data_IF_051820562304
#
_entry.id   IF_051820562304
#
_cell.length_a   1.000
_cell.length_b   1.000
_cell.length_c   1.000
_cell.angle_alpha   90.00
_cell.angle_beta   90.00
_cell.angle_gamma   90.00
#
_symmetry.space_group_name_H-M   'P 1'
#
loop_
_entity.id
_entity.type
_entity.pdbx_description
1 polymer ?
#
# COMPACT_ATOMS: atom_id res chain seq x y z
N UNK A 1 -0.01 -19.98 -12.90
CA UNK A 1 0.92 -19.47 -11.73
C UNK A 1 0.16 -18.34 -10.84
N UNK A 2 0.83 -17.64 -9.86
CA UNK A 2 0.17 -16.75 -9.12
C UNK A 2 1.15 -15.50 -9.86
N UNK A 3 0.31 -14.15 -10.48
CA UNK A 3 1.61 -13.42 -11.15
C UNK A 3 2.24 -12.67 -9.63
N UNK A 4 3.23 -12.43 -10.37
CA UNK A 4 4.20 -11.66 -9.20
C UNK A 4 3.73 -10.33 -8.54
N UNK A 5 3.77 -9.85 -6.89
CA UNK A 5 2.96 -8.27 -7.02
C UNK A 5 3.43 -7.40 -8.10
N UNK A 6 4.75 -6.90 -8.56
CA UNK A 6 4.85 -6.29 -9.15
C UNK A 6 4.29 -6.33 -10.50
N UNK A 7 3.71 -7.23 -10.66
CA UNK A 7 3.27 -7.57 -12.00
C UNK A 7 2.06 -6.68 -11.99
N UNK A 8 1.35 -7.61 -10.65
CA UNK A 8 -0.27 -6.74 -10.27
C UNK A 8 -0.38 -5.45 -10.37
N UNK A 9 0.73 -4.82 -9.55
CA UNK A 9 1.11 -3.02 -9.21
C UNK A 9 1.34 -2.43 -10.83
N UNK A 10 2.06 -3.41 -11.45
CA UNK A 10 1.88 -2.51 -12.97
C UNK A 10 0.61 -2.41 -13.79
N UNK A 11 -0.53 -3.54 -13.24
CA UNK A 11 -1.60 -3.22 -14.28
C UNK A 11 -2.50 -2.91 -13.52
N UNK A 12 -2.64 -2.13 -12.09
CA UNK A 12 -3.55 -1.79 -11.40
C UNK A 12 -4.19 -0.57 -11.95
N UNK A 13 -5.31 -0.14 -11.80
CA UNK A 13 -6.08 1.29 -12.33
C UNK A 13 -5.97 2.50 -11.61
N UNK A 14 -4.89 2.68 -10.58
CA UNK A 14 -3.99 4.10 -9.90
C UNK A 14 -4.69 5.52 -10.50
N UNK A 15 -5.37 5.86 -9.07
CA UNK A 15 -6.07 7.26 -9.33
C UNK A 15 -5.18 7.77 -8.47
N UNK A 16 -5.11 9.10 -8.89
CA UNK A 16 -4.99 10.34 -8.04
C UNK A 16 -5.71 10.86 -6.66
N UNK A 17 -5.53 10.58 -5.45
CA UNK A 17 -6.15 11.12 -4.41
C UNK A 17 -6.47 12.59 -4.76
N UNK A 18 -7.21 13.44 -5.47
CA UNK A 18 -6.98 14.48 -5.60
C UNK A 18 -7.39 15.03 -4.22
N UNK A 19 -8.16 14.70 -3.63
CA UNK A 19 -8.16 15.43 -2.42
C UNK A 19 -6.92 15.86 -1.42
N UNK A 20 -6.08 15.29 -1.43
CA UNK A 20 -5.07 14.90 -0.58
C UNK A 20 -3.50 15.50 -1.77
N UNK A 21 -4.03 16.00 -2.69
CA UNK A 21 -2.49 16.35 -4.04
C UNK A 21 -1.45 17.44 -3.64
N UNK A 22 -1.97 18.17 -2.17
CA UNK A 22 -1.32 19.24 -1.77
C UNK A 22 -0.54 18.88 -0.28
N UNK A 23 -1.37 18.18 0.04
CA UNK A 23 -0.90 17.50 1.63
C UNK A 23 -0.27 16.52 1.52
N UNK A 24 -0.81 15.48 0.93
CA UNK A 24 -0.36 14.36 1.27
C UNK A 24 -0.78 13.83 -0.45
N UNK A 25 0.53 14.26 -1.21
CA UNK A 25 0.47 13.19 -2.47
C UNK A 25 0.00 11.83 -2.63
N UNK A 26 -0.71 11.24 -3.46
CA UNK A 26 -1.14 9.66 -3.29
C UNK A 26 -1.63 8.91 -4.20
N UNK A 27 -1.27 8.08 -4.98
CA UNK A 27 -2.81 7.68 -5.58
C UNK A 27 -3.32 6.30 -5.10
N UNK A 28 -3.96 5.65 -5.34
CA UNK A 28 -5.02 4.46 -4.91
C UNK A 28 -5.75 3.53 -6.05
N UNK A 29 -6.02 2.58 -5.78
CA UNK A 29 -6.70 1.76 -6.56
C UNK A 29 -8.13 0.78 -5.36
N UNK A 30 -9.17 0.76 -6.22
CA UNK A 30 -10.23 0.36 -5.21
C UNK A 30 -10.51 -0.94 -5.41
N UNK A 31 -10.59 -1.81 -4.46
CA UNK A 31 -10.18 -3.43 -5.04
C UNK A 31 -11.09 -4.11 -5.52
N UNK A 32 -12.43 -3.82 -5.19
CA UNK A 32 -13.29 -4.68 -5.44
C UNK A 32 -13.69 -4.50 -7.22
N UNK A 33 -13.79 -2.88 -6.66
CA UNK A 33 -14.36 -2.07 -8.21
C UNK A 33 -13.13 -2.08 -9.07
N UNK A 34 -12.62 -2.44 -9.13
CA UNK A 34 -11.13 -2.50 -9.84
C UNK A 34 -10.81 -3.87 -10.54
N UNK A 35 -11.21 -4.63 -9.85
CA UNK A 35 -10.52 -6.21 -9.81
C UNK A 35 -9.41 -6.58 -9.40
N UNK A 36 -8.99 -6.06 -8.69
CA UNK A 36 -7.69 -5.77 -7.69
C UNK A 36 -7.66 -7.00 -6.51
N UNK A 37 -8.82 -8.13 -6.40
CA UNK A 37 -8.90 -8.51 -5.51
C UNK A 37 -7.17 -10.05 -5.26
N UNK A 38 -6.54 -10.25 -6.60
CA UNK A 38 -5.28 -10.81 -6.35
C UNK A 38 -4.38 -9.71 -5.93
N UNK A 39 -4.23 -8.69 -6.41
CA UNK A 39 -3.54 -7.73 -5.55
C UNK A 39 -3.11 -7.46 -4.01
N UNK A 40 -4.66 -7.38 -3.34
CA UNK A 40 -4.99 -7.41 -2.32
C UNK A 40 -4.33 -8.97 -1.51
N UNK A 41 -4.53 -10.06 -1.86
CA UNK A 41 -4.08 -11.49 -1.59
C UNK A 41 -2.81 -11.09 -1.60
N UNK A 42 -1.96 -10.88 -2.63
CA UNK A 42 -0.28 -10.77 -3.04
C UNK A 42 0.02 -9.88 -1.40
N UNK A 43 -0.24 -8.54 -1.54
CA UNK A 43 -0.18 -7.51 -0.53
C UNK A 43 -0.37 -8.17 1.02
N UNK A 44 -1.37 -8.73 1.23
CA UNK A 44 -1.84 -9.14 2.48
C UNK A 44 -0.66 -10.56 2.69
N UNK A 45 -0.60 -11.34 1.88
CA UNK A 45 0.58 -12.60 1.76
C UNK A 45 1.63 -11.50 2.18
N UNK A 46 2.44 -10.83 1.62
CA UNK A 46 3.75 -10.05 2.01
C UNK A 46 3.83 -9.53 3.27
N UNK A 47 2.54 -9.08 3.71
CA UNK A 47 2.54 -8.86 5.29
C UNK A 47 2.92 -9.20 6.25
N UNK A 48 1.93 -11.04 5.88
CA UNK A 48 1.69 -12.01 6.71
C UNK A 48 2.74 -12.66 6.64
N UNK A 49 4.43 -12.58 5.88
CA UNK A 49 5.26 -12.92 5.88
C UNK A 49 6.25 -12.29 6.55
N UNK A 50 5.90 -11.31 7.16
CA UNK A 50 6.95 -10.02 7.90
C UNK A 50 7.17 -8.98 6.69
N UNK A 51 7.52 -8.89 5.60
CA UNK A 51 8.21 -8.12 4.72
C UNK A 51 7.28 -6.21 5.41
N UNK A 52 6.18 -6.51 5.99
CA UNK A 52 5.66 -5.17 5.84
C UNK A 52 6.45 -4.87 7.38
N UNK A 53 5.93 -3.10 7.47
CA UNK A 53 6.86 -2.32 8.15
C UNK A 53 5.77 -1.36 8.98
N UNK A 54 5.40 -1.73 10.05
CA UNK A 54 4.46 -0.63 11.35
C UNK A 54 5.08 0.80 10.57
N UNK A 55 4.34 1.33 10.14
CA UNK A 55 4.15 3.17 10.53
C UNK A 55 3.40 4.34 10.96
N UNK A 56 3.50 5.35 11.80
CA UNK A 56 2.49 5.85 12.56
C UNK A 56 2.49 6.65 11.98
N UNK A 57 1.01 7.16 10.97
CA UNK A 57 0.38 8.61 10.11
C UNK A 57 -0.35 9.03 10.93
N UNK A 58 -0.74 10.20 10.95
CA UNK A 58 -1.45 10.71 11.92
C UNK A 58 -2.18 10.13 12.76
N UNK A 59 -1.57 9.31 14.21
CA UNK A 59 -1.72 8.75 15.28
C UNK A 59 -2.40 7.76 14.72
N UNK A 60 -2.29 7.48 13.79
CA UNK A 60 -2.82 5.56 13.45
C UNK A 60 -1.51 4.84 12.70
N UNK A 61 -1.75 3.52 13.57
CA UNK A 61 -0.53 2.73 13.21
C UNK A 61 -0.96 1.95 12.23
N UNK A 62 -0.13 1.53 10.71
CA UNK A 62 -0.40 1.02 9.62
C UNK A 62 0.70 0.21 9.37
N UNK A 63 0.27 -0.88 8.60
CA UNK A 63 1.20 -1.78 8.05
C UNK A 63 1.42 -1.22 6.46
N UNK A 64 3.01 -0.81 6.11
CA UNK A 64 3.19 -0.51 4.63
C UNK A 64 4.47 -1.53 3.85
N UNK A 65 3.95 -1.79 3.18
CA UNK A 65 5.03 -2.35 2.02
C UNK A 65 6.06 -1.42 1.42
N UNK A 66 7.14 -1.63 1.10
CA UNK A 66 8.04 -0.96 0.17
C UNK A 66 8.59 -1.58 -0.80
N UNK A 67 8.21 -1.77 -2.03
CA UNK A 67 8.89 -1.73 -3.10
C UNK A 67 8.75 -0.71 -4.12
N UNK A 68 10.24 -0.89 -4.53
CA UNK A 68 10.88 -0.31 -5.68
C UNK A 68 10.74 0.93 -5.33
N UNK A 69 10.37 2.28 -5.87
CA UNK A 69 10.18 3.45 -5.89
C UNK A 69 8.79 3.68 -4.88
N UNK A 70 8.15 3.06 -4.71
CA UNK A 70 6.91 3.54 -3.78
C UNK A 70 6.87 2.54 -2.10
N UNK A 71 5.73 3.33 -1.45
CA UNK A 71 5.26 2.60 -0.25
C UNK A 71 3.73 2.24 -0.79
N UNK A 72 3.53 1.43 -0.38
CA UNK A 72 1.95 1.00 -0.25
C UNK A 72 0.86 0.51 0.94
N UNK A 73 0.49 0.81 1.32
CA UNK A 73 -0.70 0.91 2.60
C UNK A 73 -2.60 0.23 2.45
N UNK A 74 -3.17 -0.24 2.70
CA UNK A 74 -4.23 -0.20 3.04
C UNK A 74 -4.68 0.63 4.02
N UNK A 75 -6.41 0.44 4.72
CA UNK A 75 -6.65 1.59 5.80
C UNK A 75 -7.23 0.91 6.50
N UNK A 76 -7.61 -0.40 6.02
CA UNK A 76 -8.39 -1.79 7.59
C UNK A 76 -6.50 -2.63 7.65
N UNK A 77 -6.90 -3.08 8.80
CA UNK A 77 -5.75 -4.15 8.89
C UNK A 77 -6.12 -5.53 7.76
N UNK A 78 -5.23 -6.57 7.46
CA UNK A 78 -5.77 -7.32 5.95
C UNK A 78 -5.99 -8.42 6.59
N UNK A 79 -6.31 -8.78 8.38
CA UNK A 79 -7.08 -9.63 9.16
C UNK A 79 -9.01 -9.16 8.68
N UNK A 80 -8.55 -7.71 8.80
CA UNK A 80 -10.36 -7.20 9.12
C UNK A 80 -11.05 -7.07 7.63
N UNK A 81 -10.30 -7.25 6.45
CA UNK A 81 -10.98 -7.06 5.10
C UNK A 81 -11.88 -8.02 5.04
N UNK A 82 -13.20 -7.66 4.76
CA UNK A 82 -14.24 -8.30 3.96
C UNK A 82 -14.80 -7.70 2.44
N UNK A 83 -13.82 -8.68 2.19
CA UNK A 83 -14.83 -7.63 0.32
C UNK A 83 -16.52 -8.07 -0.08
N UNK A 84 -16.71 -8.94 1.25
CA UNK A 84 -18.67 -9.06 0.37
C UNK A 84 -19.51 -8.08 1.10
N UNK A 85 -18.62 -7.51 2.05
CA UNK A 85 -19.65 -6.38 3.32
C UNK A 85 -18.96 -4.74 2.77
N UNK A 86 -17.71 -4.53 2.26
CA UNK A 86 -17.16 -2.74 1.85
C UNK A 86 -16.19 -3.54 0.81
N UNK A 87 -16.03 -2.55 0.25
CA UNK A 87 -14.44 -2.06 -0.53
C UNK A 87 -13.37 -1.32 0.16
N UNK A 88 -12.29 -2.23 -0.36
CA UNK A 88 -11.05 -1.65 0.35
C UNK A 88 -10.37 -0.50 -0.96
N UNK A 89 -9.24 0.02 0.11
CA UNK A 89 -8.85 0.88 -0.90
C UNK A 89 -6.82 0.33 -0.59
N UNK A 90 -6.15 -0.61 -1.58
CA UNK A 90 -4.58 -0.08 -1.58
C UNK A 90 -4.27 1.36 -2.46
N UNK A 91 -3.39 1.97 -1.71
CA UNK A 91 -3.06 3.39 -1.77
C UNK A 91 -1.41 3.03 -2.12
N UNK A 92 -0.80 3.64 -2.61
CA UNK A 92 0.53 3.62 -2.94
C UNK A 92 1.03 5.56 -2.67
N UNK A 93 2.41 5.55 -3.00
CA UNK A 93 3.08 6.85 -2.59
C UNK A 93 4.71 7.35 -3.11
N UNK A 94 5.05 7.59 -3.86
CA UNK A 94 6.65 7.98 -4.05
C UNK A 94 6.99 8.00 -2.76
N UNK A 95 8.59 6.87 -2.51
CA UNK A 95 9.20 7.07 -1.79
C UNK A 95 9.79 8.70 -1.07
N UNK A 96 9.48 9.53 -1.74
CA UNK A 96 10.11 10.83 -1.53
C UNK A 96 9.12 11.92 -1.27
N UNK A 97 8.95 12.46 -0.62
CA UNK A 97 8.49 14.02 0.02
C UNK A 97 8.16 13.76 1.40
N UNK A 98 8.40 13.27 2.28
CA UNK A 98 8.23 13.42 3.72
C UNK A 98 9.69 13.27 4.15
N UNK A 99 10.63 14.23 4.42
CA UNK A 99 11.36 14.58 5.35
C UNK A 99 11.00 14.03 7.08
N UNK A 100 9.52 14.13 7.29
CA UNK A 100 8.87 14.38 9.14
C UNK A 100 8.97 13.06 9.48
N UNK A 101 8.61 12.02 8.74
CA UNK A 101 8.05 10.91 9.39
C UNK A 101 8.83 9.28 8.61
N UNK A 102 9.58 9.70 7.92
CA UNK A 102 10.29 8.58 7.03
C UNK A 102 12.02 8.66 7.86
N UNK A 103 12.73 8.47 8.75
CA UNK A 103 14.04 8.31 8.62
C UNK A 103 14.01 6.90 8.27
N UNK A 104 13.66 6.78 6.65
CA UNK A 104 15.03 5.68 5.71
C UNK A 104 16.04 5.80 6.39
N UNK A 105 16.89 4.46 6.45
CA UNK A 105 18.28 4.78 7.40
C UNK A 105 19.08 4.35 5.84
N UNK A 106 20.41 4.66 5.71
CA UNK A 106 21.03 4.43 4.29
C UNK A 106 20.92 2.60 5.24
N UNK A 107 20.66 1.88 4.26
CA UNK A 107 20.80 0.42 4.63
C UNK A 107 19.37 -0.25 5.05
N UNK A 108 18.35 0.25 5.03
CA UNK A 108 16.97 -0.33 4.73
C UNK A 108 16.69 -0.30 3.48
N UNK A 109 16.94 -2.08 3.29
CA UNK A 109 16.69 -2.90 1.86
C UNK A 109 15.54 -3.47 2.91
N UNK A 110 13.97 -3.19 2.63
CA UNK A 110 13.34 -4.83 3.02
C UNK A 110 13.79 -5.81 2.15
N UNK A 111 14.15 -6.52 3.41
CA UNK A 111 14.86 -8.01 3.26
C UNK A 111 14.66 -8.52 4.58
#
# INVERSE_FOLDING_TARGET
>A
MADDIMTLIGRATWREAVTYRDTWPHEYVVIKKDGQEDLLAAFCERIARGEGVECEFFGQRRDYLFLGQHKYWIMSECSDINLEEEDDVLNRALLYRDRRDFVIQPGDTGK
#
